data_IF_461122190038
#
_entry.id   IF_461122190038
#
_cell.length_a   1.000
_cell.length_b   1.000
_cell.length_c   1.000
_cell.angle_alpha   90.00
_cell.angle_beta   90.00
_cell.angle_gamma   90.00
#
_symmetry.space_group_name_H-M   'P 1'
#
loop_
_entity.id
_entity.type
_entity.pdbx_description
1 polymer ?
#
# COMPACT_ATOMS: atom_id res chain seq x y z
N UNK A 1 -11.37 19.16 -11.05
CA UNK A 1 -11.30 20.98 -11.04
C UNK A 1 -12.45 20.61 -9.07
N UNK A 2 -12.84 19.82 -8.48
CA UNK A 2 -13.95 20.05 -7.74
C UNK A 2 -13.22 19.69 -6.20
N UNK A 3 -12.06 19.19 -6.11
CA UNK A 3 -10.89 18.68 -5.29
C UNK A 3 -10.17 19.85 -4.72
N UNK A 4 -9.90 20.60 -5.58
CA UNK A 4 -8.82 21.65 -5.56
C UNK A 4 -8.92 22.45 -4.32
N UNK A 5 -11.02 22.77 -4.18
CA UNK A 5 -11.43 23.86 -3.00
C UNK A 5 -11.93 22.95 -1.87
N UNK A 6 -11.32 21.40 -1.67
CA UNK A 6 -10.80 21.28 -0.86
C UNK A 6 -9.35 21.35 0.18
N UNK A 7 -8.62 21.83 -0.59
CA UNK A 7 -7.27 21.94 0.37
C UNK A 7 -6.74 23.22 0.50
N UNK A 8 -7.55 24.19 0.18
CA UNK A 8 -7.50 25.85 0.28
C UNK A 8 -8.48 26.04 2.01
N UNK A 9 -7.53 25.57 2.93
CA UNK A 9 -7.97 25.95 4.32
C UNK A 9 -8.51 24.54 4.77
N UNK A 10 -8.28 23.60 4.58
CA UNK A 10 -8.76 21.92 4.99
C UNK A 10 -7.64 21.39 5.61
N UNK A 11 -8.11 20.61 6.40
CA UNK A 11 -6.74 19.00 6.60
C UNK A 11 -6.27 18.46 5.46
N UNK A 12 -5.25 18.26 5.31
CA UNK A 12 -4.37 17.11 4.48
C UNK A 12 -4.30 15.95 4.62
N UNK A 13 -5.49 15.45 5.59
CA UNK A 13 -5.45 13.93 5.92
C UNK A 13 -6.50 13.65 5.16
N UNK A 14 -7.78 13.74 4.31
CA UNK A 14 -8.95 13.26 3.62
C UNK A 14 -7.65 13.38 2.19
N UNK A 15 -7.15 13.76 1.73
CA UNK A 15 -5.98 13.61 0.69
C UNK A 15 -5.17 12.73 1.13
N UNK A 16 -4.72 12.52 2.15
CA UNK A 16 -3.69 10.95 2.20
C UNK A 16 -4.45 9.90 2.58
N UNK A 17 -5.80 9.97 2.84
CA UNK A 17 -6.66 8.63 3.00
C UNK A 17 -7.18 8.31 1.63
N UNK A 18 -7.31 9.63 0.57
CA UNK A 18 -7.59 9.35 -0.72
C UNK A 18 -6.23 8.65 -1.20
N UNK A 19 -5.00 9.27 -1.26
CA UNK A 19 -3.66 8.42 -1.82
C UNK A 19 -3.56 7.15 -1.06
N UNK A 20 -3.58 6.78 0.33
CA UNK A 20 -3.39 5.16 0.66
C UNK A 20 -4.47 4.24 0.20
N UNK A 21 -6.14 4.95 -0.17
CA UNK A 21 -6.44 4.63 -1.19
C UNK A 21 -6.22 3.64 -2.20
N UNK A 22 -5.73 4.80 -3.27
CA UNK A 22 -4.91 4.16 -3.97
C UNK A 22 -4.06 3.27 -4.17
N UNK A 23 -2.98 3.65 -3.34
CA UNK A 23 -1.97 2.99 -3.11
C UNK A 23 -2.46 1.28 -2.60
N UNK A 24 -3.27 1.25 -2.16
CA UNK A 24 -3.80 -0.31 -1.57
C UNK A 24 -4.36 -0.82 -2.63
N UNK A 25 -4.88 -0.09 -3.73
CA UNK A 25 -6.35 -0.85 -5.09
C UNK A 25 -5.02 -0.97 -5.57
N UNK A 26 -4.01 -0.54 -6.16
CA UNK A 26 -2.44 -1.07 -6.48
C UNK A 26 -2.00 -2.24 -6.08
N UNK A 27 -1.79 -1.95 -4.69
CA UNK A 27 -1.13 -3.26 -4.12
C UNK A 27 -2.05 -4.52 -4.20
N UNK A 28 -3.59 -4.53 -4.38
CA UNK A 28 -4.36 -5.65 -4.42
C UNK A 28 -3.78 -6.46 -5.90
N UNK A 29 -3.33 -5.27 -6.97
CA UNK A 29 -3.27 -6.62 -8.52
C UNK A 29 -2.21 -7.24 -8.32
N UNK A 30 -1.08 -7.18 -7.15
CA UNK A 30 -0.27 -8.58 -7.24
C UNK A 30 -0.38 -9.62 -6.91
N UNK A 31 -2.18 -9.95 -6.18
CA UNK A 31 -2.72 -11.21 -5.84
C UNK A 31 -2.86 -12.04 -7.65
N UNK A 32 -3.85 -11.14 -8.64
CA UNK A 32 -3.74 -11.63 -9.54
C UNK A 32 -2.75 -11.91 -10.66
N UNK A 33 -1.79 -11.03 -10.51
CA UNK A 33 -0.54 -11.05 -10.95
C UNK A 33 0.21 -12.31 -10.98
N UNK A 34 0.02 -12.72 -9.24
CA UNK A 34 1.31 -14.56 -8.75
C UNK A 34 0.18 -15.23 -9.43
N UNK A 35 -1.24 -15.20 -9.31
CA UNK A 35 -2.21 -16.25 -10.25
C UNK A 35 -1.88 -16.79 -11.58
N UNK A 36 -1.53 -15.13 -12.21
CA UNK A 36 -1.34 -15.01 -13.71
C UNK A 36 0.01 -16.12 -14.10
N UNK A 37 1.20 -15.74 -12.61
CA UNK A 37 2.28 -16.53 -12.65
C UNK A 37 2.11 -17.85 -12.48
N UNK A 38 1.38 -18.68 -11.64
CA UNK A 38 1.14 -19.65 -11.28
C UNK A 38 0.33 -20.51 -12.45
N UNK A 39 -0.67 -19.94 -13.88
CA UNK A 39 -1.08 -20.62 -14.37
C UNK A 39 -0.42 -20.09 -15.52
N UNK A 40 0.70 -19.26 -15.50
CA UNK A 40 1.85 -19.69 -16.75
C UNK A 40 1.43 -18.66 -17.98
N UNK A 41 0.29 -18.01 -18.18
CA UNK A 41 -0.02 -16.96 -18.89
C UNK A 41 0.56 -15.76 -19.06
N UNK A 42 1.38 -15.60 -19.75
CA UNK A 42 2.22 -14.43 -20.54
C UNK A 42 1.00 -13.56 -20.53
N UNK A 43 0.20 -13.25 -21.43
CA UNK A 43 -0.73 -12.62 -21.70
C UNK A 43 -1.31 -11.90 -20.51
N UNK A 44 -1.79 -12.85 -19.84
CA UNK A 44 -2.16 -11.93 -17.88
C UNK A 44 -0.98 -11.25 -17.05
N UNK A 45 -0.19 -11.90 -17.25
CA UNK A 45 1.04 -10.76 -16.95
C UNK A 45 0.84 -9.57 -17.14
N UNK A 46 0.96 -9.53 -18.25
CA UNK A 46 1.11 -8.30 -19.36
C UNK A 46 0.49 -7.30 -19.18
N UNK A 47 -0.97 -8.23 -18.96
CA UNK A 47 -2.03 -7.18 -18.57
C UNK A 47 -2.20 -6.67 -17.15
N UNK A 48 -2.03 -7.78 -16.21
CA UNK A 48 -1.47 -6.81 -15.21
C UNK A 48 -0.61 -6.09 -14.53
N UNK A 49 0.42 -6.48 -15.18
CA UNK A 49 1.51 -5.09 -15.24
C UNK A 49 1.33 -3.63 -16.12
N UNK A 50 0.31 -3.63 -16.78
CA UNK A 50 -0.45 -2.58 -17.47
C UNK A 50 -1.62 -2.21 -16.65
N UNK A 51 -2.00 -2.81 -15.90
CA UNK A 51 -3.26 -2.11 -14.94
C UNK A 51 -2.92 -1.91 -13.42
N UNK A 52 -1.31 -2.14 -12.93
CA UNK A 52 -0.46 -1.94 -12.09
C UNK A 52 0.25 -0.65 -12.81
N UNK A 53 0.79 -0.90 -13.59
CA UNK A 53 1.27 0.97 -14.16
C UNK A 53 0.43 2.22 -14.01
N UNK A 54 -0.93 1.63 -14.35
CA UNK A 54 -1.83 2.37 -14.66
C UNK A 54 -2.41 3.05 -12.93
N UNK A 55 -2.45 2.33 -12.38
CA UNK A 55 -2.77 2.02 -10.84
C UNK A 55 -1.68 3.39 -10.01
N UNK A 56 -0.62 2.88 -10.06
CA UNK A 56 0.54 3.67 -9.68
C UNK A 56 0.19 4.78 -9.81
N UNK A 57 0.43 4.99 -11.55
CA UNK A 57 0.37 6.33 -11.95
C UNK A 57 -0.82 7.43 -11.36
N UNK A 58 -1.77 6.90 -11.33
CA UNK A 58 -3.07 7.36 -10.57
C UNK A 58 -2.16 7.69 -8.92
N UNK A 59 -1.90 6.99 -8.11
CA UNK A 59 -1.55 7.48 -6.64
C UNK A 59 -0.32 8.17 -7.03
N UNK A 60 0.25 8.23 -7.37
CA UNK A 60 1.95 9.31 -7.61
C UNK A 60 1.03 10.53 -8.17
N UNK A 61 0.36 10.49 -9.27
CA UNK A 61 -0.95 12.30 -8.88
C UNK A 61 -1.59 12.79 -7.85
N UNK A 62 -1.94 11.79 -7.40
CA UNK A 62 -2.62 12.38 -6.08
C UNK A 62 -1.28 12.95 -5.06
N UNK A 63 -0.11 12.13 -5.14
CA UNK A 63 0.95 12.24 -4.06
C UNK A 63 1.40 13.79 -4.68
N UNK A 64 1.82 14.24 -6.12
CA UNK A 64 1.91 15.29 -6.41
C UNK A 64 1.07 16.19 -6.19
N UNK A 65 -0.04 16.17 -6.17
CA UNK A 65 -0.91 17.05 -5.67
C UNK A 65 -0.86 17.66 -4.59
N UNK A 66 -1.27 16.73 -3.56
CA UNK A 66 -0.89 17.06 -1.87
C UNK A 66 0.84 17.79 -1.54
N UNK A 67 1.42 17.08 -2.27
CA UNK A 67 2.92 17.88 -1.55
C UNK A 67 2.89 19.50 -2.72
N UNK A 68 2.29 19.45 -3.58
CA UNK A 68 2.46 20.80 -4.33
C UNK A 68 1.37 21.78 -3.59
N UNK A 69 0.29 21.39 -3.05
CA UNK A 69 -0.82 21.94 -2.25
C UNK A 69 -1.00 22.45 -0.40
N UNK A 70 -0.09 21.45 -0.51
CA UNK A 70 0.63 21.61 1.07
C UNK A 70 0.85 22.54 1.82
N UNK A 71 0.00 23.21 2.75
CA UNK A 71 0.45 24.69 3.56
C UNK A 71 2.15 24.60 3.55
N UNK A 72 2.53 25.94 3.69
CA UNK A 72 3.87 26.00 4.40
C UNK A 72 3.96 25.67 5.84
N UNK A 73 2.72 26.83 6.49
CA UNK A 73 2.62 27.00 8.17
C UNK A 73 1.04 26.49 8.11
N UNK A 74 0.84 25.50 8.95
CA UNK A 74 -0.48 25.22 9.54
C UNK A 74 -0.11 24.82 10.99
N UNK A 75 -1.04 25.41 11.79
CA UNK A 75 -1.19 25.28 13.52
C UNK A 75 -2.01 24.18 12.98
N UNK A 76 -1.33 23.03 12.85
CA UNK A 76 -1.78 21.63 12.75
C UNK A 76 -1.36 20.56 14.63
N UNK A 77 -1.99 19.35 14.05
CA UNK A 77 -1.95 18.73 15.64
C UNK A 77 -0.46 18.07 15.09
N UNK A 78 -0.31 17.93 13.67
CA UNK A 78 1.16 17.00 13.40
C UNK A 78 1.71 18.21 12.42
N UNK A 79 3.06 17.51 12.50
CA UNK A 79 4.03 18.57 11.50
C UNK A 79 4.29 18.20 10.26
N UNK A 80 4.71 18.83 9.56
CA UNK A 80 4.08 18.80 7.90
C UNK A 80 5.50 18.15 7.52
N UNK A 81 6.16 17.78 8.11
CA UNK A 81 7.08 16.69 7.97
C UNK A 81 6.27 15.52 8.18
N UNK A 82 6.06 15.03 9.40
CA UNK A 82 5.78 13.67 9.46
C UNK A 82 4.40 13.37 8.38
N UNK A 83 3.09 13.86 7.68
CA UNK A 83 2.52 13.98 6.90
C UNK A 83 3.32 13.68 5.52
N UNK A 84 4.29 14.02 5.35
CA UNK A 84 5.22 13.90 4.35
C UNK A 84 6.01 12.88 4.08
N UNK A 85 6.62 12.60 5.47
CA UNK A 85 7.07 10.90 5.68
C UNK A 85 6.14 9.52 5.69
N UNK A 86 4.71 10.36 6.23
CA UNK A 86 3.56 9.19 5.75
C UNK A 86 3.13 8.62 4.80
N UNK A 87 3.10 9.74 3.77
CA UNK A 87 2.61 9.92 2.26
C UNK A 87 4.10 9.43 1.44
N UNK A 88 5.22 9.34 1.84
CA UNK A 88 6.49 8.76 1.02
C UNK A 88 6.13 7.04 1.37
N UNK A 89 5.89 6.63 2.65
CA UNK A 89 5.38 5.23 3.29
C UNK A 89 4.78 4.39 1.77
N UNK A 90 3.38 5.63 2.38
CA UNK A 90 1.88 4.97 1.72
C UNK A 90 2.61 4.83 -0.07
N UNK A 91 3.26 5.60 -0.96
CA UNK A 91 3.85 5.62 -2.01
C UNK A 91 4.63 4.30 -2.08
N UNK A 92 5.35 4.29 -1.44
CA UNK A 92 6.62 2.35 -1.93
C UNK A 92 5.38 1.78 -1.89
N UNK A 93 4.09 1.66 -1.23
CA UNK A 93 3.31 0.39 -1.42
C UNK A 93 2.79 0.22 -2.63
N UNK A 94 2.57 1.55 -3.89
CA UNK A 94 2.54 1.47 -5.11
C UNK A 94 3.63 1.29 -6.06
N UNK A 95 4.51 1.90 -5.74
CA UNK A 95 6.18 2.00 -6.46
C UNK A 95 6.55 0.50 -6.14
N UNK A 96 6.60 -0.32 -5.10
CA UNK A 96 7.02 -2.08 -4.69
C UNK A 96 6.28 -3.11 -5.48
N UNK A 97 4.43 -2.54 -5.93
CA UNK A 97 3.60 -3.34 -6.76
C UNK A 97 4.20 -3.57 -7.95
N UNK A 98 4.19 -1.83 -8.95
CA UNK A 98 4.71 -1.39 -9.74
C UNK A 98 6.47 -2.08 -10.01
N UNK A 99 7.48 -2.06 -9.56
CA UNK A 99 8.53 -2.97 -9.85
C UNK A 99 8.61 -4.52 -9.69
N UNK A 100 7.45 -4.85 -8.63
CA UNK A 100 7.68 -6.63 -8.68
C UNK A 100 6.64 -6.80 -10.26
N UNK A 101 5.73 -6.46 -10.78
CA UNK A 101 5.07 -6.45 -11.85
C UNK A 101 6.12 -6.24 -12.99
N UNK A 102 6.99 -4.94 -13.20
CA UNK A 102 7.71 -5.58 -14.28
C UNK A 102 9.14 -6.35 -13.97
N UNK A 103 9.52 -6.37 -13.15
CA UNK A 103 10.18 -7.79 -13.41
C UNK A 103 9.53 -8.69 -13.42
N UNK A 104 8.56 -9.25 -12.73
CA UNK A 104 8.21 -10.40 -13.15
C UNK A 104 7.37 -10.20 -14.95
N UNK A 105 6.82 -9.46 -15.98
CA UNK A 105 6.98 -9.23 -16.94
C UNK A 105 8.58 -9.52 -17.93
N UNK A 106 9.23 -8.62 -17.30
CA UNK A 106 10.74 -8.28 -18.03
C UNK A 106 11.22 -9.86 -18.00
N UNK A 107 11.06 -10.59 -16.83
CA UNK A 107 11.62 -11.80 -16.93
C UNK A 107 10.95 -13.61 -17.44
N UNK A 108 9.42 -12.84 -17.25
CA UNK A 108 8.49 -13.89 -18.23
C UNK A 108 8.45 -15.12 -16.89
N UNK A 109 8.68 -14.53 -15.70
CA UNK A 109 8.61 -15.40 -14.20
C UNK A 109 7.21 -16.09 -14.21
N UNK A 110 7.50 -17.57 -13.82
CA UNK A 110 6.19 -18.53 -13.69
C UNK A 110 6.74 -19.13 -12.30
N UNK A 111 5.60 -19.32 -11.52
CA UNK A 111 5.44 -20.40 -10.28
C UNK A 111 4.87 -21.64 -10.44
N UNK A 112 5.45 -22.72 -10.48
CA UNK A 112 5.74 -24.26 -10.40
C UNK A 112 5.47 -24.60 -8.99
N UNK A 113 4.92 -25.96 -9.25
CA UNK A 113 5.22 -26.77 -8.20
C UNK A 113 5.46 -26.22 -6.71
N UNK A 114 6.48 -26.64 -6.17
CA UNK A 114 6.25 -26.06 -4.85
C UNK A 114 6.24 -24.83 -4.26
N UNK A 115 6.56 -23.96 -5.20
CA UNK A 115 6.29 -22.93 -5.12
C UNK A 115 5.14 -21.90 -4.98
N UNK A 116 4.20 -22.71 -5.53
CA UNK A 116 2.53 -21.97 -6.11
C UNK A 116 1.90 -21.17 -4.63
N UNK A 117 1.89 -22.33 -3.81
CA UNK A 117 0.98 -21.96 -2.90
C UNK A 117 2.24 -20.91 -2.00
N UNK A 118 3.20 -21.43 -1.30
CA UNK A 118 3.99 -20.10 -0.53
C UNK A 118 4.13 -18.95 -1.55
N UNK A 119 4.06 -18.94 -2.70
CA UNK A 119 4.15 -17.44 -3.10
C UNK A 119 2.80 -17.02 -3.27
N UNK A 120 1.40 -17.79 -3.40
CA UNK A 120 0.20 -17.16 -3.15
C UNK A 120 -0.21 -16.65 -1.71
N UNK A 121 0.19 -17.67 -1.02
CA UNK A 121 -0.39 -16.87 0.96
C UNK A 121 0.57 -16.06 1.08
N UNK A 122 2.13 -15.84 1.09
CA UNK A 122 2.52 -14.33 1.18
C UNK A 122 2.35 -13.36 0.10
N UNK A 123 1.83 -13.13 -1.08
CA UNK A 123 1.09 -12.40 -1.55
C UNK A 123 -0.36 -11.60 -1.14
N UNK A 124 -1.22 -12.34 -0.64
CA UNK A 124 -2.34 -12.73 -0.07
C UNK A 124 -1.94 -11.36 1.07
N UNK A 125 -1.10 -12.47 2.01
CA UNK A 125 -1.22 -11.84 3.32
C UNK A 125 -0.16 -10.54 3.45
N UNK A 126 1.12 -9.84 1.98
CA UNK A 126 1.02 -8.79 1.76
C UNK A 126 0.00 -7.81 1.64
N UNK A 127 -0.73 -8.08 0.98
CA UNK A 127 -1.33 -7.29 0.78
C UNK A 127 -2.86 -6.70 1.80
N UNK A 128 -2.96 -8.09 2.61
CA UNK A 128 -3.57 -7.43 3.96
C UNK A 128 -3.26 -6.54 5.07
N UNK A 129 -1.71 -6.82 4.98
CA UNK A 129 -0.86 -6.02 5.76
C UNK A 129 -1.22 -4.51 5.11
N UNK A 130 -1.40 -4.37 3.58
CA UNK A 130 -1.16 -3.20 3.26
C UNK A 130 -3.07 -2.63 3.68
N UNK A 131 -3.88 -3.25 3.31
CA UNK A 131 -5.29 -2.76 3.97
C UNK A 131 -5.28 -2.67 5.86
N UNK A 132 -5.00 -3.10 6.42
CA UNK A 132 -4.54 -3.35 7.77
C UNK A 132 -4.42 -1.82 8.33
N UNK A 133 -2.81 -1.47 7.56
CA UNK A 133 -2.17 0.21 7.21
C UNK A 133 -3.37 1.03 6.75
N UNK A 134 -3.93 1.06 6.02
CA UNK A 134 -5.22 1.82 5.00
C UNK A 134 -6.40 2.13 6.20
N UNK A 135 -6.55 1.10 7.40
CA UNK A 135 -7.59 1.17 8.57
C UNK A 135 -6.65 2.07 9.49
N UNK A 136 -5.41 2.45 9.64
CA UNK A 136 -4.95 3.00 10.20
C UNK A 136 -4.95 4.52 9.96
N UNK A 137 -4.65 5.31 8.88
CA UNK A 137 -4.78 5.88 7.96
C UNK A 137 -6.28 6.67 7.77
N UNK A 138 -7.08 5.71 7.85
CA UNK A 138 -8.81 5.81 7.99
C UNK A 138 -8.99 6.88 9.53
N UNK A 139 -8.41 6.35 10.51
CA UNK A 139 -8.12 7.09 11.68
C UNK A 139 -7.86 8.21 12.35
N UNK A 140 -7.05 8.83 11.16
CA UNK A 140 -6.47 10.12 11.24
C UNK A 140 -7.32 11.11 11.33
N UNK A 141 -8.38 11.49 10.97
CA UNK A 141 -9.41 12.34 11.08
C UNK A 141 -9.65 12.84 12.03
N UNK A 142 -10.39 11.54 12.90
CA UNK A 142 -11.04 11.06 14.29
C UNK A 142 -10.14 11.74 15.38
N UNK A 143 -8.64 10.79 15.27
CA UNK A 143 -7.90 11.28 16.05
C UNK A 143 -7.28 12.80 16.32
N UNK A 144 -7.16 13.31 14.94
CA UNK A 144 -6.93 14.67 14.99
C UNK A 144 -8.13 15.70 15.07
N UNK A 145 -9.35 15.40 14.94
CA UNK A 145 -10.80 16.08 15.63
C UNK A 145 -10.98 15.97 16.99
N UNK A 146 -10.52 14.58 17.81
CA UNK A 146 -10.46 14.66 18.85
C UNK A 146 -9.29 15.11 20.31
N UNK A 147 -8.47 15.70 19.37
CA UNK A 147 -7.16 16.25 20.06
C UNK A 147 -6.25 15.30 20.52
N UNK A 148 -6.72 13.89 20.12
CA UNK A 148 -5.77 12.53 20.39
C UNK A 148 -6.45 12.08 21.68
N UNK A 149 -7.43 12.00 22.20
CA UNK A 149 -7.72 11.68 22.96
C UNK A 149 -7.46 9.82 23.24
N UNK A 150 -8.12 9.82 24.69
CA UNK A 150 -6.90 8.47 25.11
C UNK A 150 -7.47 6.96 24.50
N UNK A 151 -9.63 7.31 24.04
CA UNK A 151 -10.01 6.21 23.73
C UNK A 151 -9.88 6.39 22.01
N UNK A 152 -9.59 7.48 21.06
CA UNK A 152 -9.10 6.99 19.71
C UNK A 152 -7.90 6.62 19.87
N UNK A 153 -6.86 7.06 20.31
CA UNK A 153 -5.51 6.55 20.77
C UNK A 153 -5.23 5.30 20.97
N UNK A 154 -6.07 4.61 21.98
CA UNK A 154 -5.97 3.22 22.00
C UNK A 154 -6.60 2.29 21.17
N UNK A 155 -7.23 3.04 20.42
CA UNK A 155 -8.28 2.19 18.96
C UNK A 155 -6.69 1.93 17.86
N UNK A 156 -6.35 2.78 17.78
CA UNK A 156 -5.26 3.31 16.79
C UNK A 156 -3.75 1.78 17.25
N UNK A 157 -3.68 2.33 18.75
CA UNK A 157 -2.18 1.73 18.84
C UNK A 157 -2.64 -0.01 18.89
N UNK A 158 -3.96 0.24 19.13
CA UNK A 158 -4.25 -1.65 18.87
C UNK A 158 -4.79 -2.17 17.18
N UNK A 159 -4.86 -0.87 16.23
CA UNK A 159 -4.86 -1.23 14.88
C UNK A 159 -3.55 -1.23 14.59
N UNK A 160 -2.69 -0.66 15.11
CA UNK A 160 -1.04 -0.79 14.82
C UNK A 160 -0.17 -2.15 15.60
N UNK A 161 -1.10 -2.92 16.68
CA UNK A 161 -0.34 -4.34 17.24
C UNK A 161 -1.00 -4.87 15.96
N UNK A 162 -2.33 -5.44 15.92
CA UNK A 162 -2.46 -6.03 14.47
C UNK A 162 -1.55 -5.91 13.08
N UNK A 163 -1.17 -4.58 12.86
CA UNK A 163 -0.45 -4.71 11.50
C UNK A 163 0.67 -5.64 12.22
N UNK A 164 1.41 -5.08 13.16
CA UNK A 164 2.71 -5.80 13.48
C UNK A 164 2.81 -7.16 13.57
N UNK A 165 1.08 -7.82 14.21
CA UNK A 165 1.14 -9.72 14.08
C UNK A 165 1.18 -9.69 12.56
N UNK A 166 0.42 -9.08 11.84
CA UNK A 166 0.19 -9.19 10.43
C UNK A 166 1.48 -9.01 9.57
N UNK A 167 2.58 -8.47 10.42
CA UNK A 167 4.14 -8.54 9.41
C UNK A 167 5.06 -9.55 9.98
N UNK A 168 4.64 -9.67 11.18
CA UNK A 168 5.36 -11.08 11.58
C UNK A 168 4.94 -12.42 10.85
N UNK A 169 3.34 -12.45 10.94
CA UNK A 169 3.18 -13.64 9.94
C UNK A 169 3.90 -13.27 8.27
N UNK A 170 3.89 -12.33 8.04
CA UNK A 170 4.16 -11.94 6.35
C UNK A 170 5.35 -12.56 6.18
N UNK A 171 6.78 -12.35 7.04
CA UNK A 171 7.55 -12.36 7.37
C UNK A 171 7.83 -14.14 7.34
N UNK A 172 7.08 -14.82 8.10
CA UNK A 172 7.50 -15.92 8.17
C UNK A 172 6.84 -17.30 6.89
N UNK A 173 5.82 -16.37 5.97
CA UNK A 173 5.56 -16.84 4.83
C UNK A 173 7.22 -16.53 3.84
N UNK A 174 7.15 -15.39 4.13
CA UNK A 174 8.52 -14.88 3.32
C UNK A 174 9.44 -16.11 3.41
N UNK A 175 10.60 -16.44 4.70
CA UNK A 175 11.12 -17.36 4.83
C UNK A 175 10.55 -18.71 3.90
N UNK A 176 9.33 -19.06 4.15
CA UNK A 176 8.36 -20.55 3.57
C UNK A 176 9.15 -20.14 2.25
N UNK A 177 8.51 -19.29 1.50
CA UNK A 177 8.78 -18.90 0.00
C UNK A 177 10.04 -19.00 -0.48
N UNK A 178 11.21 -18.36 0.40
CA UNK A 178 12.16 -18.54 0.31
C UNK A 178 13.17 -19.38 -0.05
N UNK A 179 12.60 -20.54 1.43
CA UNK A 179 13.37 -21.88 1.39
C UNK A 179 12.90 -22.79 0.35
N UNK A 180 10.99 -22.40 0.03
CA UNK A 180 11.21 -23.35 -0.72
C UNK A 180 11.71 -23.04 -2.63
N UNK A 181 12.43 -21.82 -3.01
CA UNK A 181 12.89 -21.29 -3.85
C UNK A 181 13.84 -22.22 -4.13
N UNK A 182 14.87 -22.07 -2.71
CA UNK A 182 16.27 -22.57 -3.11
C UNK A 182 16.51 -23.86 -2.30
N UNK A 183 15.06 -24.70 -2.53
CA UNK A 183 15.25 -26.03 -2.62
C UNK A 183 15.36 -26.56 -3.72
N UNK A 184 14.96 -26.04 -4.36
CA UNK A 184 14.99 -26.08 -5.95
C UNK A 184 16.49 -26.37 -6.91
#
# INVERSE_FOLDING_TARGET
MAWIDKLVGRSPVGPMQEHMTAAVVCARQIVPLVEAMIAGDNAAIAAQRIEIDRLENAADDIKHEIRSHMPRRLMMAMERRDLLDILDFQDSIADVAQDIAELVDQRQMHLTGTLTEPFRALAVRSVEACEQGKKVIDELDELIETGFGDREVARVESMISELGRIETETDELLDTACRSLFAI
#
